data_IF_200544560893
#
_entry.id   IF_200544560893
#
_cell.length_a   1.000
_cell.length_b   1.000
_cell.length_c   1.000
_cell.angle_alpha   90.00
_cell.angle_beta   90.00
_cell.angle_gamma   90.00
#
_symmetry.space_group_name_H-M   'P 1'
#
loop_
_entity.id
_entity.type
_entity.pdbx_description
1 polymer ?
#
# COMPACT_ATOMS: atom_id res chain seq x y z
N UNK A 1 3.30 -27.52 7.32
CA UNK A 1 2.85 -28.14 8.42
C UNK A 1 2.78 -27.03 8.85
N UNK A 2 1.99 -26.12 9.72
CA UNK A 2 2.31 -25.75 11.14
C UNK A 2 1.59 -25.54 11.79
N UNK A 3 1.94 -25.70 13.53
CA UNK A 3 1.06 -25.89 14.47
C UNK A 3 0.25 -24.74 14.94
N UNK A 4 -0.96 -24.89 15.70
CA UNK A 4 -1.54 -23.74 16.75
C UNK A 4 -0.35 -22.88 17.32
N UNK A 5 -0.92 -21.45 16.99
CA UNK A 5 0.15 -20.08 17.68
C UNK A 5 1.49 -19.84 16.31
N UNK A 6 1.80 -20.76 15.77
CA UNK A 6 2.91 -20.84 14.77
C UNK A 6 1.78 -19.83 13.84
N UNK A 7 3.32 -18.87 13.21
CA UNK A 7 3.00 -18.46 11.61
C UNK A 7 4.12 -19.48 10.47
N UNK A 8 3.20 -19.40 9.29
CA UNK A 8 3.63 -19.96 8.26
C UNK A 8 4.25 -18.48 7.58
N UNK A 9 5.68 -18.78 6.81
CA UNK A 9 5.57 -17.75 5.66
C UNK A 9 6.18 -18.17 4.34
N UNK A 10 5.89 -17.56 3.39
CA UNK A 10 6.71 -18.29 2.16
C UNK A 10 6.60 -16.61 1.51
N UNK A 11 7.44 -16.98 0.22
CA UNK A 11 7.90 -16.12 -0.78
C UNK A 11 6.20 -15.75 -1.43
N UNK A 12 6.02 -14.22 -1.81
CA UNK A 12 4.98 -13.67 -2.20
C UNK A 12 4.96 -14.04 -3.75
N UNK A 13 3.67 -14.07 -4.88
CA UNK A 13 3.49 -14.42 -5.30
C UNK A 13 3.80 -13.96 -6.65
N UNK A 14 4.52 -14.46 -7.94
CA UNK A 14 4.93 -14.00 -9.08
C UNK A 14 4.38 -12.58 -9.20
N UNK A 15 5.64 -11.49 -9.17
CA UNK A 15 5.53 -9.99 -9.98
C UNK A 15 5.45 -9.28 -8.60
N UNK A 16 5.51 -9.95 -7.29
CA UNK A 16 5.74 -9.49 -6.15
C UNK A 16 7.26 -9.51 -5.42
N UNK A 17 7.53 -8.65 -4.48
CA UNK A 17 8.48 -8.94 -3.84
C UNK A 17 8.06 -9.09 -2.13
N UNK A 18 8.54 -9.55 -1.45
CA UNK A 18 8.86 -9.53 0.34
C UNK A 18 8.27 -10.96 0.57
N UNK A 19 7.60 -11.20 1.68
CA UNK A 19 7.10 -12.52 2.45
C UNK A 19 5.44 -11.95 2.79
N UNK A 20 4.73 -13.60 2.28
CA UNK A 20 3.63 -13.62 2.77
C UNK A 20 3.20 -14.35 4.00
N UNK A 21 3.06 -14.01 5.26
CA UNK A 21 2.53 -14.92 6.22
C UNK A 21 1.13 -15.15 6.72
N UNK A 22 1.05 -16.39 6.96
CA UNK A 22 -0.08 -16.68 7.94
C UNK A 22 -0.34 -17.39 9.19
N UNK A 23 -1.06 -16.44 10.41
CA UNK A 23 -1.19 -17.47 11.63
C UNK A 23 -2.21 -18.51 11.28
N UNK A 24 -1.80 -19.85 12.16
CA UNK A 24 -2.92 -20.79 12.64
C UNK A 24 -3.22 -20.18 14.09
N UNK A 25 -4.71 -19.97 14.80
CA UNK A 25 -4.52 -20.44 15.65
C UNK A 25 -5.84 -21.67 16.43
N UNK A 26 -5.11 -21.90 17.55
CA UNK A 26 -6.67 -22.54 18.28
C UNK A 26 -7.55 -21.49 18.79
N UNK A 27 -8.58 -22.43 17.92
CA UNK A 27 -10.14 -21.15 18.14
C UNK A 27 -10.50 -21.94 18.67
N UNK A 28 -10.82 -23.51 19.31
CA UNK A 28 -11.40 -24.22 20.14
C UNK A 28 -10.55 -25.43 20.63
N UNK A 29 -10.83 -26.06 21.33
CA UNK A 29 -10.31 -27.02 21.92
C UNK A 29 -8.94 -28.30 21.29
N UNK A 30 -9.70 -28.24 19.95
CA UNK A 30 -9.37 -29.04 18.87
C UNK A 30 -9.53 -28.73 17.35
N UNK A 31 -9.70 -27.52 18.10
CA UNK A 31 -9.53 -26.91 16.24
C UNK A 31 -8.77 -25.95 16.01
N UNK A 32 -8.03 -25.94 15.18
CA UNK A 32 -6.85 -24.96 14.60
C UNK A 32 -7.31 -24.62 13.21
N UNK A 33 -7.33 -23.42 13.33
CA UNK A 33 -7.40 -22.34 12.08
C UNK A 33 -6.92 -21.60 11.44
N UNK A 34 -6.38 -21.55 9.84
CA UNK A 34 -5.66 -20.50 9.18
C UNK A 34 -6.65 -19.03 9.31
N UNK A 35 -5.92 -17.99 10.25
CA UNK A 35 -6.01 -16.84 10.03
C UNK A 35 -6.15 -16.27 8.78
N UNK A 36 -6.43 -14.96 8.66
CA UNK A 36 -6.34 -14.48 7.43
C UNK A 36 -4.77 -14.18 6.72
N UNK A 37 -4.44 -14.19 5.73
CA UNK A 37 -3.13 -14.22 5.12
C UNK A 37 -2.94 -13.10 5.48
N UNK A 38 -1.01 -12.66 5.82
CA UNK A 38 -0.98 -11.16 5.49
C UNK A 38 0.15 -11.15 4.40
N UNK A 39 0.16 -10.29 3.52
CA UNK A 39 0.48 -9.50 2.21
C UNK A 39 1.04 -8.58 2.61
N UNK A 40 0.75 -7.69 3.71
CA UNK A 40 1.41 -6.19 3.97
C UNK A 40 2.93 -5.99 3.44
N UNK A 41 3.69 -7.30 3.09
CA UNK A 41 5.32 -7.13 3.34
C UNK A 41 5.38 -7.40 1.63
N UNK A 42 4.51 -7.90 0.86
CA UNK A 42 4.09 -8.20 -0.59
C UNK A 42 3.72 -7.21 -1.32
N UNK A 43 5.17 -6.33 -1.59
CA UNK A 43 5.16 -5.47 -2.89
C UNK A 43 4.86 -5.37 -4.55
N UNK A 44 4.00 -5.32 -4.90
CA UNK A 44 3.68 -5.60 -6.44
C UNK A 44 4.76 -4.62 -7.16
N UNK A 45 5.55 -5.16 -8.14
CA UNK A 45 6.60 -4.94 -8.92
C UNK A 45 6.53 -3.52 -9.46
N UNK A 46 4.84 -3.15 -10.03
CA UNK A 46 4.56 -1.96 -10.76
C UNK A 46 5.00 -1.07 -9.80
N UNK A 47 4.20 -1.42 -8.32
CA UNK A 47 4.05 -0.31 -7.47
C UNK A 47 5.59 0.10 -6.87
N UNK A 48 6.52 -0.85 -6.46
CA UNK A 48 7.88 -0.55 -6.53
C UNK A 48 8.25 0.03 -7.45
N UNK A 49 8.26 0.04 -8.64
CA UNK A 49 9.01 0.70 -9.63
C UNK A 49 8.34 2.68 -9.56
N UNK A 50 7.24 2.66 -9.51
CA UNK A 50 6.68 3.73 -8.67
C UNK A 50 6.83 4.51 -8.03
N UNK A 51 7.21 3.87 -6.88
CA UNK A 51 7.38 4.36 -5.51
C UNK A 51 9.12 4.28 -5.92
N UNK A 52 9.83 3.77 -6.49
CA UNK A 52 11.56 4.19 -6.64
C UNK A 52 11.20 5.42 -7.37
N UNK A 53 10.67 5.60 -8.78
CA UNK A 53 10.35 6.66 -9.62
C UNK A 53 9.97 8.06 -8.49
N UNK A 54 9.16 7.83 -7.98
CA UNK A 54 9.09 9.35 -7.81
C UNK A 54 9.72 9.50 -5.81
N UNK A 55 10.94 8.56 -5.74
CA UNK A 55 12.14 8.70 -5.00
C UNK A 55 13.18 9.66 -5.05
N UNK A 56 13.24 9.24 -6.77
CA UNK A 56 14.03 10.00 -7.69
C UNK A 56 14.37 11.49 -7.58
N UNK A 57 12.70 12.12 -7.30
CA UNK A 57 12.21 13.29 -7.59
C UNK A 57 12.90 13.76 -6.06
N UNK A 58 12.13 13.21 -4.99
CA UNK A 58 12.40 13.50 -3.86
C UNK A 58 13.78 14.44 -3.57
N UNK A 59 14.83 13.07 -4.34
CA UNK A 59 16.10 13.55 -4.38
C UNK A 59 16.85 14.67 -5.32
N UNK A 60 15.61 15.10 -6.07
CA UNK A 60 16.54 16.43 -6.97
C UNK A 60 16.58 15.59 -8.71
N UNK A 61 16.38 14.46 -8.51
CA UNK A 61 16.42 13.81 -9.95
C UNK A 61 14.84 13.13 -10.75
N UNK A 62 14.38 14.18 -11.89
CA UNK A 62 13.13 13.67 -11.72
C UNK A 62 12.87 14.06 -13.30
N UNK A 63 12.58 13.21 -14.11
CA UNK A 63 11.30 12.89 -15.71
C UNK A 63 9.88 12.92 -14.74
N UNK A 64 9.60 12.54 -13.98
CA UNK A 64 8.10 12.27 -13.17
C UNK A 64 7.58 13.23 -12.02
N UNK A 65 6.18 13.39 -11.94
CA UNK A 65 5.72 14.72 -10.96
C UNK A 65 5.08 13.84 -9.84
N UNK A 66 4.42 14.44 -8.97
CA UNK A 66 3.77 13.99 -7.95
C UNK A 66 2.17 13.16 -8.59
N UNK A 67 1.97 14.11 -9.85
CA UNK A 67 0.28 13.67 -10.61
C UNK A 67 0.77 12.77 -11.04
N UNK A 68 2.05 12.42 -11.94
CA UNK A 68 2.23 11.28 -12.61
C UNK A 68 2.15 9.75 -12.01
N UNK A 69 3.34 9.80 -10.46
CA UNK A 69 3.54 9.03 -9.65
C UNK A 69 1.45 8.59 -9.28
N UNK A 70 1.00 8.98 -8.82
CA UNK A 70 -0.56 9.36 -8.38
C UNK A 70 -1.74 8.70 -9.58
N UNK A 71 -1.48 9.13 -10.49
CA UNK A 71 -2.02 8.78 -11.82
C UNK A 71 -1.70 7.09 -11.86
N UNK A 72 -0.38 7.02 -12.04
CA UNK A 72 0.26 5.87 -12.52
C UNK A 72 -0.37 4.72 -11.46
N UNK A 73 -0.05 5.07 -10.32
CA UNK A 73 -0.48 4.08 -9.06
C UNK A 73 -2.34 3.90 -8.72
N UNK A 74 -2.52 5.14 -9.38
CA UNK A 74 -3.91 4.41 -9.77
C UNK A 74 -4.92 3.80 -10.53
N UNK A 75 -3.76 3.99 -11.81
CA UNK A 75 -3.82 2.64 -13.15
C UNK A 75 -3.71 1.63 -12.84
N UNK A 76 -2.50 0.90 -11.96
CA UNK A 76 -1.58 0.05 -11.47
C UNK A 76 -3.07 -0.86 -10.43
N UNK A 77 -3.58 -0.42 -9.64
CA UNK A 77 -4.64 -0.29 -8.73
C UNK A 77 -5.79 -0.76 -9.16
N UNK A 78 -6.17 -0.24 -10.30
CA UNK A 78 -7.48 -0.26 -11.41
C UNK A 78 -7.91 -1.47 -11.72
N UNK A 79 -6.65 -1.47 -12.39
CA UNK A 79 -6.07 -2.75 -13.62
C UNK A 79 -6.45 -4.14 -12.86
N UNK A 80 -5.40 -4.08 -11.80
CA UNK A 80 -5.55 -5.38 -10.61
C UNK A 80 -6.63 -6.08 -10.70
N UNK A 81 -6.80 -7.39 -10.15
CA UNK A 81 -8.02 -8.34 -10.35
C UNK A 81 -7.74 -7.97 -8.46
N UNK A 82 -8.71 -8.97 -8.45
CA UNK A 82 -8.75 -8.41 -6.40
C UNK A 82 -7.70 -8.84 -5.79
N UNK A 83 -7.36 -7.65 -4.59
CA UNK A 83 -6.10 -7.50 -4.16
C UNK A 83 -5.96 -8.68 -3.30
N UNK A 84 -4.49 -9.29 -2.42
CA UNK A 84 -4.54 -9.63 -1.59
C UNK A 84 -4.54 -9.02 -0.23
N UNK A 85 -4.64 -9.62 0.79
CA UNK A 85 -4.96 -8.92 2.37
C UNK A 85 -4.03 -8.28 2.41
N UNK A 86 -4.03 -7.50 3.23
CA UNK A 86 -2.75 -6.11 3.36
C UNK A 86 -1.91 -5.53 2.38
N UNK A 87 -2.45 -5.79 0.44
CA UNK A 87 -1.66 -5.88 -0.22
C UNK A 87 -1.69 -4.17 -0.73
N UNK A 88 -2.65 -3.51 -0.16
CA UNK A 88 -2.54 -1.59 0.21
C UNK A 88 -1.82 -1.22 1.22
N UNK A 89 -1.22 -1.64 1.87
CA UNK A 89 -0.19 -1.31 2.28
C UNK A 89 1.28 -0.50 2.03
N UNK A 90 1.77 -1.36 1.49
CA UNK A 90 2.85 -0.12 0.71
C UNK A 90 2.24 0.83 -0.01
N UNK A 91 0.87 0.75 -0.70
CA UNK A 91 0.18 1.75 -1.24
C UNK A 91 0.19 3.50 -0.10
N UNK A 92 0.04 2.93 0.65
CA UNK A 92 -0.01 3.89 2.00
C UNK A 92 1.21 4.70 2.30
N UNK A 93 1.87 3.69 2.73
CA UNK A 93 3.69 4.51 2.31
C UNK A 93 4.29 5.12 1.12
N UNK A 94 3.33 5.01 -0.14
CA UNK A 94 3.77 5.27 -0.85
C UNK A 94 2.85 7.03 -0.83
N UNK A 95 1.82 6.88 -0.79
CA UNK A 95 0.94 8.21 -0.34
C UNK A 95 1.33 8.96 0.83
N UNK A 96 2.00 8.51 1.61
CA UNK A 96 2.68 9.21 2.91
C UNK A 96 3.67 9.96 2.38
N UNK A 97 4.71 9.52 1.20
CA UNK A 97 5.91 10.20 0.71
C UNK A 97 5.21 11.23 0.09
N UNK A 98 4.30 11.09 -0.71
CA UNK A 98 4.20 12.12 -1.59
C UNK A 98 3.34 13.28 -0.91
N UNK A 99 2.27 12.88 -0.03
CA UNK A 99 2.53 13.99 0.63
C UNK A 99 3.19 15.12 1.39
N UNK A 100 4.22 14.20 2.27
CA UNK A 100 5.72 14.56 2.61
C UNK A 100 6.21 15.96 1.19
N UNK A 101 6.39 15.04 0.70
CA UNK A 101 6.95 16.12 -0.67
C UNK A 101 6.00 17.26 -1.13
N UNK A 102 4.85 17.08 -1.48
CA UNK A 102 4.29 18.51 -1.76
C UNK A 102 3.78 19.51 -0.78
N UNK A 103 3.63 19.19 0.89
CA UNK A 103 3.59 19.42 1.81
C UNK A 103 5.06 20.56 2.19
N UNK A 104 6.29 19.78 1.69
CA UNK A 104 7.68 20.28 1.92
C UNK A 104 8.00 21.04 1.06
N UNK A 105 7.58 21.10 -0.98
CA UNK A 105 7.93 21.97 -1.47
C UNK A 105 6.35 23.19 -1.60
N UNK A 106 5.77 22.71 -0.89
CA UNK A 106 4.57 23.98 -0.67
C UNK A 106 4.10 24.39 -2.35
N UNK A 107 4.16 23.75 -3.23
CA UNK A 107 4.03 23.54 -4.65
C UNK A 107 2.08 23.46 -4.75
N UNK A 108 1.55 24.83 -4.78
CA UNK A 108 -0.11 24.63 -4.99
C UNK A 108 -0.32 23.95 -6.57
N UNK A 109 0.60 24.18 -7.60
CA UNK A 109 0.43 23.74 -8.93
C UNK A 109 0.04 22.18 -8.76
N UNK A 110 1.27 21.77 -8.23
CA UNK A 110 1.27 19.95 -7.72
C UNK A 110 0.20 19.62 -6.87
N UNK A 111 0.22 20.01 -5.75
CA UNK A 111 -1.55 19.96 -5.15
C UNK A 111 -2.67 19.68 -6.12
N UNK A 112 -3.00 21.15 -6.37
CA UNK A 112 -4.15 21.09 -7.28
C UNK A 112 -4.16 19.67 -8.71
N UNK A 113 -3.51 19.60 -8.60
CA UNK A 113 -2.95 18.75 -10.52
C UNK A 113 -2.87 16.96 -9.96
N UNK A 114 -2.73 16.93 -8.70
CA UNK A 114 -2.36 15.60 -8.24
C UNK A 114 -3.77 15.38 -6.99
N UNK A 115 -4.50 15.91 -6.58
CA UNK A 115 -5.72 16.02 -5.62
C UNK A 115 -6.59 14.90 -5.89
N UNK A 116 -7.11 14.92 -7.44
CA UNK A 116 -8.30 14.18 -8.16
C UNK A 116 -7.15 12.58 -7.99
N UNK A 117 -6.41 12.46 -8.19
CA UNK A 117 -5.56 11.10 -8.29
C UNK A 117 -5.48 10.91 -7.00
N UNK A 118 -5.28 11.12 -5.81
CA UNK A 118 -4.78 11.26 -4.80
C UNK A 118 -5.92 10.60 -3.85
N UNK A 119 -7.46 11.37 -4.33
CA UNK A 119 -8.10 10.87 -3.61
C UNK A 119 -9.10 9.74 -4.58
N UNK A 120 -8.85 9.59 -5.17
CA UNK A 120 -9.31 8.07 -6.18
C UNK A 120 -7.86 6.60 -5.37
N UNK A 121 -6.81 7.23 -5.36
CA UNK A 121 -6.19 6.44 -4.77
C UNK A 121 -6.58 5.52 -3.55
N UNK A 122 -6.47 6.52 -2.65
CA UNK A 122 -7.45 6.32 -1.14
C UNK A 122 -8.96 5.75 -1.59
N UNK A 123 -9.76 5.89 -2.22
CA UNK A 123 -10.99 5.55 -2.19
C UNK A 123 -10.82 3.77 -2.52
N UNK A 124 -10.04 3.66 -3.97
CA UNK A 124 -9.87 2.08 -4.16
C UNK A 124 -9.28 1.56 -3.21
N UNK A 125 -8.30 2.08 -2.22
CA UNK A 125 -7.91 1.07 -0.81
C UNK A 125 -9.12 0.87 0.02
N UNK A 126 -9.82 2.04 -0.07
CA UNK A 126 -11.25 1.58 0.86
C UNK A 126 -12.10 0.82 0.61
N UNK A 127 -12.48 1.18 -0.59
CA UNK A 127 -13.58 0.16 -1.60
C UNK A 127 -13.24 -1.29 -1.33
N UNK A 128 -11.64 -1.63 -1.44
CA UNK A 128 -11.22 -2.86 -0.91
C UNK A 128 -11.37 -3.62 0.24
N UNK A 129 -12.08 -4.73 0.94
CA UNK A 129 -11.93 -5.03 1.68
C UNK A 129 -10.73 -5.96 2.01
N UNK A 130 -9.88 -5.86 3.37
CA UNK A 130 -9.07 -6.34 3.84
C UNK A 130 -7.73 -5.70 3.32
N UNK A 131 -7.90 -4.55 1.84
CA UNK A 131 -6.63 -4.10 1.36
C UNK A 131 -5.61 -3.39 2.88
N UNK A 132 -6.23 -3.20 3.55
CA UNK A 132 -5.04 -2.91 4.40
C UNK A 132 -5.69 -3.63 5.73
N UNK A 133 -5.14 -4.96 6.46
CA UNK A 133 -5.27 -5.89 7.73
C UNK A 133 -4.48 -5.17 8.64
N UNK A 134 -3.79 -4.16 8.49
CA UNK A 134 -2.94 -3.79 9.93
C UNK A 134 -3.44 -2.54 10.76
N UNK A 135 -3.99 -2.16 11.78
CA UNK A 135 -4.74 -0.97 12.49
C UNK A 135 -4.01 -0.11 12.00
N UNK A 136 -2.42 0.06 12.99
CA UNK A 136 -1.96 1.03 12.30
C UNK A 136 -1.39 1.55 11.46
N UNK A 137 -1.79 0.46 10.22
CA UNK A 137 -1.74 1.29 8.60
C UNK A 137 -2.79 1.97 8.97
N UNK A 138 -4.30 1.62 8.88
CA UNK A 138 -5.34 2.45 8.87
C UNK A 138 -5.16 3.82 9.56
N UNK A 139 -5.19 4.05 10.17
CA UNK A 139 -4.23 5.01 11.48
C UNK A 139 -3.22 5.89 10.54
N UNK A 140 -2.34 5.57 10.06
CA UNK A 140 -0.83 5.89 9.03
C UNK A 140 -1.98 6.71 7.51
N UNK A 141 -2.91 6.08 7.40
CA UNK A 141 -3.84 6.54 6.11
C UNK A 141 -4.70 7.68 6.49
N UNK A 142 -5.18 7.74 7.72
CA UNK A 142 -6.27 9.16 8.42
C UNK A 142 -5.09 9.93 8.67
N UNK A 143 -4.08 9.60 8.96
CA UNK A 143 -3.66 10.95 8.68
C UNK A 143 -2.72 11.42 7.43
N UNK A 144 -1.99 10.66 6.47
CA UNK A 144 -1.86 11.11 5.46
C UNK A 144 -2.89 11.91 4.32
N UNK A 145 -4.89 11.46 5.16
CA UNK A 145 -5.56 12.22 4.23
C UNK A 145 -5.93 13.45 5.17
N UNK A 146 -5.92 13.77 6.47
CA UNK A 146 -5.73 15.23 6.85
C UNK A 146 -4.67 15.77 6.92
N UNK A 147 -3.62 15.87 6.36
CA UNK A 147 -2.46 16.36 5.97
C UNK A 147 -2.16 17.01 4.77
N UNK A 148 -3.55 16.23 3.42
CA UNK A 148 -3.88 16.62 2.48
C UNK A 148 -4.33 18.50 2.57
N UNK A 149 -3.26 19.28 1.93
CA UNK A 149 -4.01 20.68 2.38
C UNK A 149 -2.88 21.32 1.21
#
# INVERSE_FOLDING_TARGET
RTGPGGVARVECPHHYSGVATRLCLLVDKDQAVWQTPDFSDCVADKVAAIADNFHAVTLGYGQTTPADALLSLMTVLRDRGAPYPGEGEPVVTLLRRVVGYVNETSSWQDLVNCTDFFYSVVNILLQQRNSIINHQKVEELQQVVSQWS
#
